data_IF_795331699285
#
_entry.id   IF_795331699285
#
_cell.length_a   1.000
_cell.length_b   1.000
_cell.length_c   1.000
_cell.angle_alpha   90.00
_cell.angle_beta   90.00
_cell.angle_gamma   90.00
#
_symmetry.space_group_name_H-M   'P 1'
#
loop_
_entity.id
_entity.type
_entity.pdbx_description
1 polymer ?
#
# COMPACT_ATOMS: atom_id res chain seq x y z
N UNK A 1 15.96 3.51 -41.65
CA UNK A 1 16.56 3.07 -39.89
C UNK A 1 14.39 1.91 -40.14
N UNK A 2 13.59 2.70 -40.70
CA UNK A 2 12.33 1.93 -40.70
C UNK A 2 12.15 0.55 -41.36
N UNK A 3 12.56 0.57 -42.62
CA UNK A 3 13.00 -1.01 -43.29
C UNK A 3 13.50 -2.00 -42.41
N UNK A 4 14.94 -1.59 -41.34
CA UNK A 4 15.36 -2.43 -40.11
C UNK A 4 14.94 -2.56 -39.27
N UNK A 5 13.70 -1.40 -38.71
CA UNK A 5 12.92 -2.43 -37.71
C UNK A 5 11.48 -3.26 -38.23
N UNK A 6 11.66 -2.93 -39.36
CA UNK A 6 10.35 -3.81 -39.88
C UNK A 6 10.92 -5.30 -39.72
N UNK A 7 11.77 -5.47 -40.50
CA UNK A 7 12.56 -6.93 -40.49
C UNK A 7 13.05 -7.70 -39.37
N UNK A 8 13.65 -6.42 -38.59
CA UNK A 8 13.52 -6.96 -37.04
C UNK A 8 12.06 -7.75 -36.28
N UNK A 9 11.19 -7.37 -36.78
CA UNK A 9 9.93 -7.42 -36.61
C UNK A 9 9.32 -9.35 -36.91
N UNK A 10 9.36 -8.75 -38.25
CA UNK A 10 9.18 -10.26 -39.42
C UNK A 10 10.13 -11.37 -38.67
N UNK A 11 11.42 -11.04 -38.15
CA UNK A 11 12.70 -12.24 -37.93
C UNK A 11 12.05 -12.73 -36.57
N UNK A 12 11.51 -11.55 -35.88
CA UNK A 12 11.17 -12.13 -33.91
C UNK A 12 9.43 -12.88 -34.20
N UNK A 13 8.72 -12.55 -35.18
CA UNK A 13 7.92 -13.06 -35.55
C UNK A 13 7.99 -15.12 -36.09
N UNK A 14 9.05 -14.86 -36.75
CA UNK A 14 9.51 -16.12 -37.46
C UNK A 14 10.09 -17.03 -36.53
N UNK A 15 10.45 -16.51 -35.34
CA UNK A 15 10.98 -17.06 -34.21
C UNK A 15 9.96 -17.36 -33.30
N UNK A 16 9.12 -17.33 -32.91
CA UNK A 16 7.80 -17.41 -32.50
C UNK A 16 7.38 -16.50 -31.31
N UNK A 17 8.04 -15.84 -31.47
CA UNK A 17 7.76 -14.23 -30.26
C UNK A 17 6.28 -13.96 -30.56
N UNK A 18 5.44 -13.43 -29.48
CA UNK A 18 4.16 -13.04 -29.16
C UNK A 18 4.26 -11.28 -29.46
N UNK A 19 3.79 -11.07 -30.24
CA UNK A 19 4.27 -9.65 -30.68
C UNK A 19 2.82 -8.33 -30.32
N UNK A 20 3.03 -7.93 -29.69
CA UNK A 20 2.25 -6.75 -28.65
C UNK A 20 2.19 -5.47 -29.47
N UNK A 21 1.22 -4.55 -29.99
CA UNK A 21 1.34 -3.52 -30.86
C UNK A 21 0.54 -2.51 -30.11
N UNK A 22 1.29 -1.10 -29.50
CA UNK A 22 0.48 -0.02 -28.97
C UNK A 22 0.98 1.18 -29.53
N UNK A 23 -0.64 2.41 -29.98
CA UNK A 23 0.12 3.26 -30.00
C UNK A 23 -0.40 4.17 -28.72
N UNK A 24 1.02 4.75 -28.13
CA UNK A 24 0.24 5.58 -27.07
C UNK A 24 0.28 7.04 -27.96
N UNK A 25 -0.79 7.69 -26.69
CA UNK A 25 -1.40 8.85 -26.66
C UNK A 25 -0.39 9.69 -25.69
N UNK A 26 1.35 9.88 -26.40
CA UNK A 26 1.84 11.07 -25.23
C UNK A 26 0.74 12.28 -24.97
N UNK A 27 0.15 12.88 -25.63
CA UNK A 27 -0.65 14.53 -25.45
C UNK A 27 -1.19 14.04 -23.89
N UNK A 28 -2.19 13.25 -24.21
CA UNK A 28 -3.12 12.97 -22.75
C UNK A 28 -2.53 13.26 -21.81
N UNK A 29 -3.47 14.43 -20.97
CA UNK A 29 -3.28 14.48 -19.63
C UNK A 29 -3.06 13.46 -18.78
N UNK A 30 -4.01 12.11 -18.82
CA UNK A 30 -4.37 11.06 -18.11
C UNK A 30 -3.11 9.89 -18.35
N UNK A 31 -2.32 10.47 -19.46
CA UNK A 31 -1.06 9.26 -19.34
C UNK A 31 -1.12 7.53 -19.14
N UNK A 32 -2.04 7.36 -19.76
CA UNK A 32 -2.84 5.60 -19.70
C UNK A 32 -1.99 5.12 -20.36
N UNK A 33 -0.88 5.60 -21.11
CA UNK A 33 0.11 4.28 -21.77
C UNK A 33 1.09 4.50 -21.32
N UNK A 34 1.51 4.86 -19.68
CA UNK A 34 2.23 4.58 -19.05
C UNK A 34 1.78 3.24 -17.91
N UNK A 35 0.74 2.76 -17.91
CA UNK A 35 0.21 1.82 -17.65
C UNK A 35 0.02 0.64 -18.10
N UNK A 36 0.16 0.83 -19.47
CA UNK A 36 0.38 -0.50 -20.37
C UNK A 36 1.68 -0.96 -20.17
N UNK A 37 2.86 0.15 -20.47
CA UNK A 37 4.10 0.39 -21.01
C UNK A 37 4.73 -1.18 -19.33
N UNK A 38 4.03 -0.10 -18.08
CA UNK A 38 4.26 -0.68 -17.17
C UNK A 38 3.74 -2.12 -16.78
N UNK A 39 2.48 -2.76 -17.67
CA UNK A 39 1.78 -3.96 -17.34
C UNK A 39 2.81 -4.57 -18.11
N UNK A 40 3.59 -4.49 -19.11
CA UNK A 40 4.30 -5.24 -20.24
C UNK A 40 5.86 -5.88 -19.55
N UNK A 41 6.41 -4.05 -18.67
CA UNK A 41 7.64 -4.67 -18.33
C UNK A 41 7.60 -5.62 -16.80
N UNK A 42 6.67 -5.07 -16.17
CA UNK A 42 6.22 -6.46 -14.72
C UNK A 42 6.00 -7.75 -15.35
N UNK A 43 5.28 -8.04 -16.15
CA UNK A 43 4.62 -9.21 -16.74
C UNK A 43 5.91 -9.95 -17.72
N UNK A 44 6.67 -9.49 -18.36
CA UNK A 44 8.11 -10.41 -19.02
C UNK A 44 9.45 -9.74 -18.52
N UNK A 45 10.24 -10.71 -19.06
CA UNK A 45 11.81 -10.77 -18.77
C UNK A 45 12.22 -10.82 -20.48
N UNK A 46 13.91 -10.61 -20.02
CA UNK A 46 14.72 -10.90 -21.16
C UNK A 46 14.81 -12.29 -21.95
N UNK A 47 13.59 -13.05 -21.24
CA UNK A 47 14.03 -14.52 -21.37
C UNK A 47 12.56 -14.88 -21.85
N UNK A 48 11.59 -14.28 -22.28
CA UNK A 48 10.14 -14.52 -22.82
C UNK A 48 10.08 -13.99 -24.46
N UNK A 49 9.83 -15.00 -24.98
CA UNK A 49 9.57 -14.99 -26.26
C UNK A 49 8.26 -13.74 -26.33
N UNK A 50 8.34 -12.25 -26.24
CA UNK A 50 7.46 -11.79 -26.05
C UNK A 50 8.05 -10.47 -26.77
N UNK A 51 7.40 -9.08 -27.91
CA UNK A 51 8.18 -8.15 -27.69
C UNK A 51 6.88 -7.12 -27.91
N UNK A 52 7.12 -6.12 -27.16
CA UNK A 52 6.50 -4.93 -26.90
C UNK A 52 6.97 -3.54 -28.60
N UNK A 53 5.58 -3.57 -29.03
CA UNK A 53 6.14 -2.70 -30.27
C UNK A 53 5.20 -1.12 -30.44
N UNK A 54 5.82 -0.20 -29.62
CA UNK A 54 5.69 1.07 -29.66
C UNK A 54 5.50 1.86 -31.34
N UNK A 55 4.14 2.06 -31.81
CA UNK A 55 3.85 2.66 -32.95
C UNK A 55 3.90 4.39 -32.59
N UNK A 56 4.75 5.39 -33.02
CA UNK A 56 4.48 6.25 -32.58
C UNK A 56 4.18 7.42 -33.74
N UNK A 57 3.20 8.03 -33.24
CA UNK A 57 1.89 9.61 -34.20
C UNK A 57 3.41 10.54 -34.26
N UNK A 58 4.08 10.69 -33.48
CA UNK A 58 4.45 11.93 -32.74
C UNK A 58 5.75 12.14 -33.47
N UNK A 59 6.64 13.17 -34.17
CA UNK A 59 7.69 13.19 -34.31
C UNK A 59 8.90 13.45 -32.88
N UNK A 60 8.13 13.89 -31.94
CA UNK A 60 9.25 14.65 -30.57
C UNK A 60 8.24 14.27 -29.50
N UNK A 61 8.58 12.64 -29.16
CA UNK A 61 8.31 11.69 -28.74
C UNK A 61 9.42 11.11 -27.26
N UNK A 62 11.00 12.52 -27.54
CA UNK A 62 11.85 11.65 -26.84
C UNK A 62 12.18 12.20 -25.27
N UNK A 63 11.00 13.36 -24.17
CA UNK A 63 10.92 12.73 -23.38
C UNK A 63 10.05 11.56 -22.62
N UNK A 64 9.58 10.67 -23.47
CA UNK A 64 8.53 10.08 -22.89
C UNK A 64 9.41 8.74 -23.26
N UNK A 65 10.20 8.53 -24.36
CA UNK A 65 11.48 7.50 -24.83
C UNK A 65 12.17 7.11 -23.38
N UNK A 66 12.62 8.44 -23.20
CA UNK A 66 13.64 8.57 -22.26
C UNK A 66 12.72 7.91 -21.06
N UNK A 67 11.80 8.35 -20.52
CA UNK A 67 11.18 7.69 -19.54
C UNK A 67 11.39 5.90 -19.56
N UNK A 68 11.39 5.39 -20.70
CA UNK A 68 10.87 4.32 -21.06
C UNK A 68 12.45 3.71 -20.81
N UNK A 69 13.34 4.37 -21.28
CA UNK A 69 14.50 4.13 -21.34
C UNK A 69 15.27 4.12 -20.17
N UNK A 70 14.61 4.42 -19.28
CA UNK A 70 15.27 4.59 -17.97
C UNK A 70 14.56 3.32 -17.31
N UNK A 71 13.48 2.94 -17.19
CA UNK A 71 12.70 1.66 -16.75
C UNK A 71 13.33 0.82 -17.26
N UNK A 72 13.44 0.29 -18.72
CA UNK A 72 14.29 -0.27 -18.67
C UNK A 72 15.19 -0.40 -19.00
N UNK A 73 16.62 0.74 -18.63
CA UNK A 73 17.87 0.42 -17.93
C UNK A 73 17.72 0.18 -16.65
N UNK A 74 16.95 0.43 -15.89
CA UNK A 74 16.45 0.27 -14.26
C UNK A 74 16.56 -1.51 -14.64
N UNK A 75 16.02 -1.95 -15.38
CA UNK A 75 15.45 -3.38 -15.33
C UNK A 75 17.37 -4.44 -15.83
N UNK A 76 18.07 -3.76 -16.48
CA UNK A 76 19.06 -4.16 -17.16
C UNK A 76 19.30 -5.26 -17.83
N UNK A 77 19.98 -6.66 -17.82
CA UNK A 77 20.04 -7.69 -18.56
C UNK A 77 18.62 -8.18 -18.56
N UNK A 78 17.30 -8.06 -17.85
CA UNK A 78 16.35 -9.01 -17.52
C UNK A 78 15.11 -8.04 -18.14
N UNK A 79 15.43 -6.61 -19.64
CA UNK A 79 15.10 -6.08 -19.77
C UNK A 79 14.22 -6.73 -20.90
N UNK A 80 13.08 -6.73 -20.79
CA UNK A 80 12.29 -7.54 -22.29
C UNK A 80 12.36 -6.45 -23.59
N UNK A 81 11.90 -7.56 -24.33
CA UNK A 81 12.03 -6.66 -25.48
C UNK A 81 11.15 -5.44 -26.35
N UNK A 82 11.15 -4.58 -26.06
CA UNK A 82 10.76 -3.48 -26.41
C UNK A 82 11.10 -2.40 -27.96
N UNK A 83 10.50 -2.53 -28.82
CA UNK A 83 10.72 -1.56 -29.92
C UNK A 83 9.83 -0.37 -30.15
N UNK A 84 10.20 0.85 -30.75
CA UNK A 84 9.62 2.15 -31.27
C UNK A 84 10.28 2.16 -32.77
N UNK A 85 9.10 2.33 -33.52
CA UNK A 85 8.95 3.09 -34.47
C UNK A 85 7.63 3.75 -35.08
N UNK A 86 7.65 4.70 -36.55
CA UNK A 86 6.75 5.46 -36.80
C UNK A 86 5.46 4.68 -37.32
N UNK A 87 4.18 5.10 -36.93
CA UNK A 87 3.31 4.85 -36.88
C UNK A 87 2.86 4.76 -38.51
N UNK A 88 2.41 3.98 -38.98
CA UNK A 88 1.43 3.49 -40.51
C UNK A 88 0.34 2.74 -40.10
N UNK A 89 -0.79 2.99 -40.49
CA UNK A 89 -1.87 2.20 -40.64
C UNK A 89 -1.60 0.73 -41.82
N UNK A 90 -1.02 0.81 -42.79
CA UNK A 90 -0.41 -0.60 -43.33
C UNK A 90 0.33 -1.59 -42.90
N UNK A 91 1.15 -0.68 -41.54
CA UNK A 91 1.86 -1.30 -40.75
C UNK A 91 1.00 -2.43 -39.42
N UNK A 92 0.20 -1.41 -39.27
CA UNK A 92 -0.57 -2.14 -38.23
C UNK A 92 -1.56 -2.99 -38.55
N UNK A 93 -2.22 -2.67 -39.66
CA UNK A 93 -3.00 -3.69 -40.42
C UNK A 93 -2.58 -5.06 -41.05
N UNK A 94 -1.24 -5.22 -41.32
CA UNK A 94 -0.64 -6.21 -42.00
C UNK A 94 -0.27 -7.12 -40.22
N UNK A 95 0.47 -6.38 -39.57
CA UNK A 95 0.72 -7.35 -38.44
C UNK A 95 -0.64 -7.50 -37.83
N UNK A 96 -1.69 -7.07 -37.41
CA UNK A 96 -3.01 -7.72 -36.77
C UNK A 96 -3.65 -8.97 -38.01
N UNK A 97 -3.47 -8.69 -39.07
CA UNK A 97 -3.72 -9.99 -39.98
C UNK A 97 -2.65 -11.52 -40.02
N UNK A 98 -1.53 -10.83 -39.34
CA UNK A 98 -1.03 -12.26 -39.12
C UNK A 98 -1.07 -12.56 -37.67
N UNK A 99 -1.91 -12.16 -36.99
CA UNK A 99 -2.47 -12.69 -35.42
C UNK A 99 -1.90 -12.22 -34.38
N UNK A 100 -1.17 -10.85 -34.85
CA UNK A 100 -0.68 -10.24 -33.52
C UNK A 100 -1.72 -9.36 -33.01
N UNK A 101 -1.33 -9.05 -31.29
CA UNK A 101 -2.37 -8.02 -30.43
C UNK A 101 -2.52 -6.80 -30.50
N UNK A 102 -3.71 -6.08 -30.49
CA UNK A 102 -3.42 -4.62 -30.40
C UNK A 102 -4.03 -4.18 -28.64
N UNK A 103 -2.61 -3.59 -28.58
CA UNK A 103 -3.14 -3.42 -26.79
C UNK A 103 -3.71 -1.67 -27.40
N UNK A 104 -4.67 -1.35 -26.52
CA UNK A 104 -5.30 -0.40 -26.56
C UNK A 104 -5.84 0.46 -25.19
N UNK A 105 -6.11 1.95 -25.70
CA UNK A 105 -6.94 2.79 -24.14
C UNK A 105 -7.69 3.52 -24.80
N UNK A 106 -8.74 4.06 -23.93
CA UNK A 106 -9.99 4.99 -24.24
C UNK A 106 -9.62 6.07 -24.93
N UNK A 107 -8.39 6.40 -24.60
CA UNK A 107 -7.88 7.91 -25.38
C UNK A 107 -8.31 7.63 -27.10
N UNK A 108 -8.38 9.34 -27.78
CA UNK A 108 -9.04 8.75 -29.09
C UNK A 108 -8.28 8.07 -30.13
N UNK A 109 -6.74 8.44 -29.71
CA UNK A 109 -5.77 7.77 -31.27
C UNK A 109 -5.92 5.73 -31.07
N UNK A 110 -6.81 5.62 -29.94
CA UNK A 110 -6.71 4.25 -29.33
C UNK A 110 -8.09 3.51 -30.01
N UNK A 111 -9.11 4.35 -30.00
CA UNK A 111 -10.56 4.30 -30.53
C UNK A 111 -10.46 4.21 -32.30
N UNK A 112 -9.29 4.88 -32.87
CA UNK A 112 -9.32 4.59 -34.08
C UNK A 112 -8.13 3.16 -34.76
N UNK A 113 -7.15 3.20 -33.88
CA UNK A 113 -6.68 2.11 -33.81
C UNK A 113 -7.91 0.81 -33.43
N UNK A 114 -8.77 0.84 -32.75
CA UNK A 114 -9.65 -0.44 -32.12
C UNK A 114 -10.19 -0.50 -33.40
N UNK A 115 -10.61 0.41 -34.20
CA UNK A 115 -11.71 0.35 -35.59
C UNK A 115 -11.22 -0.24 -36.59
N UNK A 116 -9.46 0.19 -36.58
CA UNK A 116 -8.88 -0.36 -37.63
C UNK A 116 -8.83 -1.94 -38.11
N UNK A 117 -8.13 -2.48 -36.32
CA UNK A 117 -8.17 -4.03 -35.77
C UNK A 117 -9.71 -4.18 -35.90
N UNK A 118 -10.61 -4.01 -36.08
CA UNK A 118 -12.07 -4.24 -36.39
C UNK A 118 -12.42 -4.84 -37.23
N UNK A 119 -11.93 -4.03 -38.07
CA UNK A 119 -11.83 -4.03 -40.04
C UNK A 119 -10.96 -5.16 -40.08
N UNK A 120 -10.20 -6.10 -39.50
CA UNK A 120 -9.06 -6.66 -40.27
C UNK A 120 -9.58 -8.05 -39.06
N UNK A 121 -10.83 -8.05 -38.32
CA UNK A 121 -10.93 -9.49 -37.80
C UNK A 121 -9.79 -9.71 -36.61
N UNK A 122 -8.63 -8.34 -35.86
CA UNK A 122 -7.74 -9.03 -35.13
C UNK A 122 -8.55 -8.63 -33.82
N UNK A 123 -7.42 -9.16 -32.73
CA UNK A 123 -7.87 -9.32 -31.45
C UNK A 123 -7.32 -8.07 -30.86
N UNK A 124 -8.32 -7.28 -29.74
CA UNK A 124 -7.91 -6.38 -29.66
C UNK A 124 -7.97 -6.20 -27.65
N UNK A 125 -7.19 -5.76 -27.25
CA UNK A 125 -7.32 -5.85 -25.52
C UNK A 125 -6.79 -4.41 -25.14
N UNK A 126 -8.17 -4.20 -23.90
CA UNK A 126 -7.86 -2.81 -23.54
C UNK A 126 -7.06 -2.84 -22.27
N UNK A 127 -6.22 -2.15 -22.26
CA UNK A 127 -4.98 -1.83 -21.63
C UNK A 127 -5.73 -1.99 -19.60
N UNK A 128 -7.00 -1.96 -19.54
CA UNK A 128 -7.85 -1.93 -18.46
C UNK A 128 -7.84 -3.84 -17.68
N UNK A 129 -8.30 -4.40 -18.89
CA UNK A 129 -8.52 -5.95 -19.24
C UNK A 129 -7.37 -6.57 -18.76
N UNK A 130 -6.21 -6.15 -19.53
CA UNK A 130 -4.95 -6.49 -19.87
C UNK A 130 -3.66 -7.16 -18.49
N UNK A 131 -3.86 -7.88 -18.36
CA UNK A 131 -3.34 -9.08 -16.80
C UNK A 131 -2.29 -10.01 -17.22
N UNK A 132 -1.49 -10.09 -18.41
CA UNK A 132 -0.64 -10.82 -18.90
C UNK A 132 0.22 -11.02 -17.35
N UNK A 133 -0.16 -12.71 -16.57
CA UNK A 133 0.55 -13.01 -15.86
C UNK A 133 0.05 -12.62 -14.83
N UNK A 134 -1.27 -12.11 -14.32
CA UNK A 134 -2.39 -11.72 -13.54
C UNK A 134 -2.30 -13.19 -12.01
N UNK A 135 -1.49 -12.41 -10.91
CA UNK A 135 -0.63 -13.40 -9.91
C UNK A 135 -1.88 -13.10 -8.93
N UNK A 136 -2.44 -13.64 -8.05
CA UNK A 136 -3.18 -13.92 -6.88
C UNK A 136 -1.55 -13.55 -5.63
N UNK A 137 -2.22 -12.42 -4.72
CA UNK A 137 -0.99 -12.21 -3.87
C UNK A 137 -1.43 -13.09 -2.34
N UNK A 138 -0.33 -12.94 -1.18
CA UNK A 138 -1.31 -13.84 -0.26
C UNK A 138 -1.43 -11.89 0.43
N UNK A 139 -0.08 -11.84 0.72
CA UNK A 139 -0.57 -9.93 0.93
C UNK A 139 0.10 -8.75 -0.32
N UNK A 140 -0.64 -7.47 0.33
CA UNK A 140 -0.57 -7.05 -0.55
C UNK A 140 -0.25 -5.65 0.36
N UNK A 141 1.27 -5.30 0.28
CA UNK A 141 1.82 -3.88 1.53
C UNK A 141 1.33 -2.88 0.82
N UNK A 142 0.75 -2.08 1.36
CA UNK A 142 0.07 -0.90 0.99
C UNK A 142 0.95 0.14 1.91
N UNK A 143 1.35 1.18 1.31
CA UNK A 143 2.32 2.34 1.50
C UNK A 143 1.90 3.55 1.01
N UNK A 144 1.26 4.35 2.10
CA UNK A 144 0.69 5.85 1.87
C UNK A 144 1.49 6.48 2.38
N UNK A 145 1.61 7.59 1.20
CA UNK A 145 2.49 8.58 1.95
C UNK A 145 1.84 10.13 1.56
N UNK A 146 2.44 11.28 2.18
CA UNK A 146 2.37 12.57 1.80
C UNK A 146 3.73 13.14 2.33
N UNK A 147 4.40 13.66 1.60
CA UNK A 147 5.66 14.43 1.70
C UNK A 147 6.89 13.63 2.03
N UNK A 148 6.91 12.72 1.54
CA UNK A 148 7.68 11.60 2.62
C UNK A 148 9.42 12.22 2.86
N UNK A 149 9.49 11.77 3.88
CA UNK A 149 11.61 11.64 3.45
C UNK A 149 11.91 10.49 2.82
N UNK A 150 12.26 10.69 1.73
CA UNK A 150 12.74 9.90 0.47
C UNK A 150 13.68 8.63 0.94
N UNK A 151 14.55 8.68 1.98
CA UNK A 151 15.34 7.48 3.05
C UNK A 151 14.13 7.09 3.41
N UNK A 152 13.70 7.27 4.70
CA UNK A 152 12.57 7.05 5.28
C UNK A 152 11.76 5.46 4.17
N UNK A 153 11.05 6.11 3.51
CA UNK A 153 10.42 6.15 1.88
C UNK A 153 10.94 4.50 1.63
N UNK A 154 12.00 4.59 1.09
CA UNK A 154 13.30 3.46 0.39
C UNK A 154 13.48 2.49 1.23
N UNK A 155 13.76 2.86 2.98
CA UNK A 155 13.58 2.05 3.82
C UNK A 155 12.64 1.34 4.31
N UNK A 156 11.64 1.82 4.42
CA UNK A 156 10.16 1.29 4.29
C UNK A 156 9.95 0.17 3.36
N UNK A 157 10.23 0.47 1.85
CA UNK A 157 10.09 -0.36 0.70
C UNK A 157 11.55 -1.77 0.93
N UNK A 158 12.50 -1.27 1.44
CA UNK A 158 13.71 -2.40 1.60
C UNK A 158 13.03 -3.21 2.97
N UNK A 159 12.32 -3.07 3.64
CA UNK A 159 11.85 -4.01 4.84
C UNK A 159 10.84 -4.91 4.23
N UNK A 160 10.36 -4.53 3.25
CA UNK A 160 8.96 -4.96 2.38
C UNK A 160 9.65 -5.91 1.54
N UNK A 161 10.66 -5.39 0.27
CA UNK A 161 10.93 -6.59 -0.44
C UNK A 161 11.71 -7.60 -0.26
N UNK A 162 12.06 -7.58 1.40
CA UNK A 162 13.01 -8.40 2.17
C UNK A 162 12.03 -9.48 2.52
N UNK A 163 10.73 -9.23 2.62
CA UNK A 163 9.56 -10.35 2.91
C UNK A 163 9.94 -11.98 2.36
N UNK A 164 9.67 -12.89 2.96
CA UNK A 164 10.28 -14.31 3.25
C UNK A 164 8.79 -15.15 3.03
N UNK A 165 8.31 -15.95 2.43
CA UNK A 165 7.99 -17.06 2.75
C UNK A 165 6.03 -16.82 2.40
N UNK A 166 5.89 -15.69 1.77
CA UNK A 166 4.51 -15.45 1.52
C UNK A 166 4.70 -14.62 -0.35
N UNK A 167 3.83 -14.92 -0.73
CA UNK A 167 3.74 -14.23 -2.22
C UNK A 167 3.34 -12.73 -1.81
N UNK A 168 3.85 -11.53 -2.24
CA UNK A 168 3.39 -10.28 -2.13
C UNK A 168 3.35 -9.04 -3.33
N UNK A 169 2.74 -7.99 -2.99
CA UNK A 169 2.64 -7.11 -4.11
C UNK A 169 2.95 -5.72 -3.34
N UNK A 170 3.68 -4.74 -3.56
CA UNK A 170 3.65 -3.33 -3.01
C UNK A 170 3.00 -2.38 -3.96
N UNK A 171 1.97 -1.63 -2.88
CA UNK A 171 1.06 0.05 -3.76
C UNK A 171 1.50 1.00 -2.84
N UNK A 172 2.34 1.49 -3.47
CA UNK A 172 2.59 3.02 -3.01
C UNK A 172 1.39 3.90 -3.55
N UNK A 173 0.71 4.58 -2.59
CA UNK A 173 0.15 5.66 -2.86
C UNK A 173 0.34 6.98 -2.05
N UNK A 174 0.41 8.07 -3.00
CA UNK A 174 0.99 9.03 -2.79
C UNK A 174 -0.12 9.92 -3.09
N UNK A 175 -0.51 11.13 -1.54
CA UNK A 175 -1.94 12.08 -1.41
C UNK A 175 -1.63 13.45 -1.73
N UNK A 176 -0.69 13.44 -2.87
CA UNK A 176 -0.71 14.78 -3.51
C UNK A 176 0.72 15.63 -3.14
N UNK A 177 1.34 14.97 -3.13
CA UNK A 177 2.84 15.70 -2.55
C UNK A 177 3.27 16.64 -4.01
N UNK A 178 3.79 18.03 -3.59
CA UNK A 178 4.33 18.53 -5.09
C UNK A 178 5.62 17.78 -5.66
N UNK A 179 6.22 17.55 -4.64
CA UNK A 179 7.65 17.04 -5.36
C UNK A 179 7.52 15.36 -5.13
N UNK A 180 6.57 14.27 -5.27
CA UNK A 180 6.92 13.24 -5.50
C UNK A 180 7.10 13.05 -6.44
N UNK A 181 8.17 12.30 -6.55
CA UNK A 181 8.55 11.08 -8.18
C UNK A 181 8.52 9.73 -8.22
N UNK A 182 7.25 9.97 -8.63
CA UNK A 182 7.01 8.15 -8.36
C UNK A 182 7.89 7.48 -9.68
N UNK A 183 8.29 7.75 -10.55
CA UNK A 183 9.46 7.27 -11.58
C UNK A 183 10.56 6.67 -10.86
N UNK A 184 11.38 7.51 -10.36
CA UNK A 184 12.48 7.55 -9.12
C UNK A 184 12.04 5.93 -8.24
N UNK A 185 10.71 6.29 -8.06
CA UNK A 185 10.36 5.15 -6.58
C UNK A 185 10.07 4.20 -7.54
N UNK A 186 9.99 3.65 -8.95
CA UNK A 186 9.70 2.73 -9.69
C UNK A 186 10.95 1.98 -10.18
N UNK A 187 11.66 3.31 -10.23
CA UNK A 187 13.26 2.84 -10.65
C UNK A 187 13.89 1.75 -9.79
N UNK A 188 13.66 2.39 -8.44
CA UNK A 188 14.45 1.86 -7.47
C UNK A 188 13.32 0.35 -7.44
N UNK A 189 12.47 0.65 -7.44
CA UNK A 189 11.86 -0.88 -7.26
C UNK A 189 12.84 -2.30 -7.99
N UNK A 190 12.22 -1.43 -9.46
CA UNK A 190 13.17 -2.20 -10.54
C UNK A 190 14.33 -2.71 -10.16
N UNK A 191 15.53 -1.65 -9.69
CA UNK A 191 16.94 -2.24 -9.28
C UNK A 191 16.98 -3.22 -8.25
N UNK A 192 16.11 -2.92 -7.32
CA UNK A 192 15.88 -4.22 -6.54
C UNK A 192 15.21 -5.90 -7.18
N UNK A 193 14.93 -5.52 -8.09
CA UNK A 193 14.79 -6.81 -8.74
C UNK A 193 13.22 -7.31 -8.55
N UNK A 194 12.46 -6.09 -8.26
CA UNK A 194 10.82 -6.20 -7.42
C UNK A 194 9.84 -5.65 -8.68
N UNK A 195 8.92 -6.32 -9.22
CA UNK A 195 8.06 -5.96 -10.51
C UNK A 195 7.05 -6.33 -9.81
N UNK A 196 6.25 -6.87 -9.01
CA UNK A 196 5.19 -7.02 -8.26
C UNK A 196 4.81 -5.83 -7.59
N UNK A 197 4.62 -4.57 -8.09
CA UNK A 197 4.22 -2.89 -7.89
C UNK A 197 3.14 -2.33 -8.24
N UNK A 198 2.40 -1.41 -7.88
CA UNK A 198 1.61 -0.02 -8.43
C UNK A 198 2.06 0.88 -7.74
N UNK A 199 2.52 2.19 -8.48
CA UNK A 199 2.24 3.41 -7.82
C UNK A 199 1.44 4.45 -8.50
N UNK A 200 0.59 4.63 -7.07
CA UNK A 200 -0.04 6.25 -7.73
C UNK A 200 0.08 7.29 -6.97
N UNK A 201 0.10 8.79 -7.52
CA UNK A 201 -0.18 9.89 -7.16
C UNK A 201 -1.24 10.57 -7.06
N UNK A 202 -1.78 11.30 -6.36
CA UNK A 202 -2.99 12.02 -6.47
C UNK A 202 -3.02 13.12 -6.68
N UNK A 203 -3.23 13.89 -7.38
CA UNK A 203 -3.47 15.68 -7.50
C UNK A 203 -2.97 16.65 -6.48
N UNK A 204 -4.03 15.87 -5.44
CA UNK A 204 -3.96 17.00 -3.90
C UNK A 204 -4.85 16.31 -2.95
N UNK A 205 -3.86 16.68 -1.73
CA UNK A 205 -4.11 15.68 -0.55
C UNK A 205 -5.77 15.29 -0.16
N UNK A 206 -6.02 14.19 -0.35
CA UNK A 206 -7.22 14.12 0.19
C UNK A 206 -7.67 13.15 1.70
N UNK A 207 -6.44 13.06 2.25
CA UNK A 207 -6.34 12.52 3.42
C UNK A 207 -6.25 10.85 3.58
N UNK A 208 -5.53 10.40 4.57
CA UNK A 208 -5.48 8.87 4.31
C UNK A 208 -6.14 7.85 4.39
N UNK A 209 -7.46 8.23 4.75
CA UNK A 209 -8.78 6.94 4.68
C UNK A 209 -8.59 6.81 3.16
N UNK A 210 -8.98 7.96 2.30
CA UNK A 210 -9.16 8.09 0.89
C UNK A 210 -8.13 7.59 0.43
N UNK A 211 -6.79 7.50 0.65
CA UNK A 211 -5.47 7.03 0.28
C UNK A 211 -5.54 5.52 0.19
N UNK A 212 -5.39 5.32 1.61
CA UNK A 212 -5.59 3.50 1.76
C UNK A 212 -6.63 2.58 1.08
N UNK A 213 -7.98 4.21 0.98
CA UNK A 213 -9.05 3.02 0.06
C UNK A 213 -8.90 2.96 -0.92
N UNK A 214 -8.25 3.62 -1.77
CA UNK A 214 -7.82 3.15 -3.00
C UNK A 214 -6.83 2.56 -3.52
N UNK A 215 -6.33 2.54 -2.39
CA UNK A 215 -4.59 1.36 -2.32
C UNK A 215 -5.74 0.30 -2.15
N UNK A 216 -6.32 0.14 -1.52
CA UNK A 216 -7.24 -1.56 -1.08
C UNK A 216 -8.32 -2.26 -2.33
N UNK A 217 -9.04 -1.09 -2.71
CA UNK A 217 -9.69 -1.68 -4.04
C UNK A 217 -9.02 -1.71 -5.00
N UNK A 218 -7.45 -1.63 -4.96
CA UNK A 218 -6.26 -2.04 -6.05
C UNK A 218 -5.64 -3.16 -5.81
N UNK A 219 -5.93 -3.51 -4.54
CA UNK A 219 -4.78 -5.07 -4.07
C UNK A 219 -5.92 -6.10 -4.46
N UNK A 220 -4.67 -6.83 -4.73
CA UNK A 220 -5.05 -8.45 -4.98
C UNK A 220 -4.70 -9.24 -4.49
N UNK A 221 -3.80 -8.72 -3.18
CA UNK A 221 -3.69 -9.66 -1.80
C UNK A 221 -4.77 -10.25 -0.94
N UNK A 222 -5.21 -11.27 -0.66
CA UNK A 222 -5.86 -12.06 0.46
C UNK A 222 -5.55 -10.92 1.87
N UNK A 223 -4.58 -11.12 2.42
CA UNK A 223 -4.27 -9.79 3.39
C UNK A 223 -3.82 -8.68 2.86
N UNK A 224 -4.21 -7.70 3.54
CA UNK A 224 -3.79 -6.32 3.30
C UNK A 224 -2.18 -5.56 4.48
N UNK A 225 -1.61 -5.05 4.18
CA UNK A 225 -0.73 -4.42 5.09
C UNK A 225 -0.86 -3.17 4.84
N UNK A 226 -1.16 -2.16 5.78
CA UNK A 226 -0.38 -0.55 5.84
C UNK A 226 0.25 -0.26 7.14
N UNK A 227 1.34 0.22 5.86
CA UNK A 227 2.73 1.18 6.92
C UNK A 227 2.81 2.36 5.78
N UNK A 228 3.34 2.92 6.88
CA UNK A 228 4.01 4.66 6.48
C UNK A 228 5.33 4.59 6.55
N UNK A 229 5.76 5.53 5.18
CA UNK A 229 7.33 6.19 5.71
C UNK A 229 7.87 5.73 6.84
N UNK A 230 8.91 5.46 7.60
CA UNK A 230 9.41 5.71 9.06
C UNK A 230 9.02 4.40 9.57
N UNK A 231 7.73 3.57 8.89
CA UNK A 231 7.80 2.34 9.98
C UNK A 231 8.15 0.96 9.09
N UNK A 232 8.85 -0.04 9.58
CA UNK A 232 9.40 -1.04 8.98
C UNK A 232 9.05 -2.23 9.45
N UNK A 233 8.90 -3.36 8.23
CA UNK A 233 8.81 -4.64 9.10
C UNK A 233 9.42 -4.88 10.05
N UNK A 234 9.68 -6.06 11.26
CA UNK A 234 10.76 -6.05 11.83
C UNK A 234 11.62 -7.07 11.41
N UNK A 235 11.25 -7.77 10.97
CA UNK A 235 12.50 -8.94 10.08
C UNK A 235 11.58 -9.59 9.47
N UNK A 236 12.46 -10.32 8.18
CA UNK A 236 11.93 -10.91 6.82
C UNK A 236 11.18 -12.10 6.94
N UNK A 237 10.57 -12.26 8.15
CA UNK A 237 9.60 -13.54 7.37
C UNK A 237 8.26 -12.65 8.45
N UNK A 238 7.81 -11.69 9.06
CA UNK A 238 6.76 -11.46 9.96
C UNK A 238 5.07 -11.38 9.28
N UNK A 239 5.56 -11.05 7.78
CA UNK A 239 4.21 -11.03 7.06
C UNK A 239 3.44 -12.90 6.97
N UNK A 240 4.68 -13.38 6.35
CA UNK A 240 4.56 -15.03 6.04
C UNK A 240 3.41 -15.88 7.65
N UNK A 241 4.52 -14.87 8.64
CA UNK A 241 4.13 -15.97 10.41
C UNK A 241 2.94 -14.78 10.85
N UNK A 242 2.36 -14.06 11.00
CA UNK A 242 1.66 -13.28 10.87
C UNK A 242 0.40 -13.69 9.90
N UNK A 243 0.47 -14.11 8.67
CA UNK A 243 -0.36 -14.49 7.97
C UNK A 243 -0.80 -16.27 8.34
N UNK A 244 0.05 -17.09 8.85
CA UNK A 244 0.20 -18.20 9.28
C UNK A 244 -0.70 -18.60 10.09
N UNK A 245 -0.50 -17.53 11.53
CA UNK A 245 -1.35 -16.93 12.72
C UNK A 245 -3.19 -17.20 12.89
N UNK A 246 -3.26 -16.01 11.83
CA UNK A 246 -4.41 -15.45 11.47
C UNK A 246 -5.17 -16.73 10.80
N UNK A 247 -4.61 -17.51 9.85
CA UNK A 247 -5.27 -18.45 9.26
C UNK A 247 -5.41 -19.86 10.21
N UNK A 248 -4.14 -19.84 11.20
CA UNK A 248 -4.68 -21.08 12.21
C UNK A 248 -5.48 -21.08 13.03
N UNK A 249 -5.65 -19.64 13.70
CA UNK A 249 -7.50 -19.54 14.60
C UNK A 249 -8.49 -18.16 14.43
N UNK A 250 -8.23 -18.64 12.76
CA UNK A 250 -9.25 -17.93 11.89
C UNK A 250 -9.53 -16.36 12.27
N UNK A 251 -8.52 -15.63 12.34
CA UNK A 251 -8.56 -14.13 13.01
C UNK A 251 -8.99 -13.55 11.10
N UNK A 252 -9.16 -12.80 11.20
CA UNK A 252 -10.07 -12.02 10.04
C UNK A 252 -8.95 -10.32 9.93
N UNK A 253 -8.88 -10.07 11.26
CA UNK A 253 -7.80 -8.80 11.54
C UNK A 253 -6.73 -9.51 12.97
N UNK A 254 -5.55 -8.90 12.15
CA UNK A 254 -4.81 -8.99 13.86
C UNK A 254 -3.65 -8.40 13.84
N UNK A 255 -2.76 -7.82 14.96
CA UNK A 255 -1.96 -7.16 15.43
C UNK A 255 -1.02 -7.75 16.30
N UNK A 256 0.46 -7.31 15.92
CA UNK A 256 1.73 -7.98 16.23
C UNK A 256 2.07 -6.65 17.39
N UNK A 257 3.43 -6.53 17.37
CA UNK A 257 3.49 -6.17 19.11
C UNK A 257 4.45 -4.99 18.36
N UNK A 258 4.32 -3.09 17.88
CA UNK A 258 4.87 -2.19 17.83
C UNK A 258 6.46 -2.20 18.61
N UNK A 259 7.13 -2.53 18.20
CA UNK A 259 9.00 -1.76 18.52
C UNK A 259 8.68 -0.37 18.09
N UNK A 260 8.90 0.31 19.63
CA UNK A 260 8.87 1.70 19.27
C UNK A 260 10.49 2.36 18.94
N UNK A 261 10.37 3.03 18.27
CA UNK A 261 11.54 3.56 18.37
C UNK A 261 11.67 5.22 17.77
N UNK A 262 12.93 6.29 18.18
CA UNK A 262 13.05 7.34 17.24
C UNK A 262 14.16 7.61 16.61
N UNK A 263 14.32 8.60 15.76
CA UNK A 263 15.87 9.30 15.33
C UNK A 263 16.01 10.38 15.52
N UNK A 264 17.40 10.29 15.59
CA UNK A 264 17.56 11.98 15.98
C UNK A 264 19.61 11.79 15.14
N UNK A 265 19.42 12.81 14.54
CA UNK A 265 21.16 12.77 13.84
C UNK A 265 21.50 11.60 14.28
N UNK A 266 20.78 10.49 13.06
CA UNK A 266 21.66 9.14 12.37
C UNK A 266 21.49 8.43 13.99
N UNK A 267 21.15 8.65 14.52
CA UNK A 267 21.34 8.04 16.16
C UNK A 267 19.62 7.46 16.35
N UNK A 268 19.71 5.77 16.35
CA UNK A 268 18.08 5.25 16.47
C UNK A 268 17.75 4.38 17.45
N UNK A 269 17.18 5.04 18.67
CA UNK A 269 16.82 5.03 19.89
C UNK A 269 15.57 3.94 20.39
N UNK A 270 15.51 2.55 20.89
CA UNK A 270 14.31 1.81 20.86
C UNK A 270 14.24 2.15 22.03
N UNK A 271 12.75 2.82 22.43
CA UNK A 271 11.87 3.22 23.68
C UNK A 271 11.04 1.26 23.63
N UNK A 272 11.22 1.47 25.55
CA UNK A 272 10.28 0.60 26.28
C UNK A 272 8.68 1.28 26.07
N UNK A 273 7.91 1.14 25.00
CA UNK A 273 6.66 1.57 25.15
C UNK A 273 5.95 0.51 24.06
N UNK A 274 4.26 0.72 24.40
CA UNK A 274 3.63 0.03 23.43
C UNK A 274 2.21 0.28 23.45
N UNK A 275 1.56 0.36 22.85
CA UNK A 275 0.57 0.20 22.45
C UNK A 275 -0.46 -0.85 21.93
N UNK A 276 -1.91 -1.56 22.36
CA UNK A 276 -2.25 -1.08 23.67
C UNK A 276 -0.94 -1.03 24.70
N UNK A 277 -1.41 -0.30 25.81
CA UNK A 277 -1.11 -0.21 27.33
C UNK A 277 -1.42 -1.51 27.85
N UNK A 278 -2.42 -2.50 27.53
CA UNK A 278 -2.83 -3.63 28.05
C UNK A 278 -2.93 -4.47 27.40
N UNK A 279 -1.81 -5.78 27.22
CA UNK A 279 -1.54 -6.58 26.29
C UNK A 279 -3.14 -7.80 27.01
N UNK A 280 -3.33 -8.51 27.91
CA UNK A 280 -3.49 -8.72 29.07
C UNK A 280 -5.10 -9.40 28.05
N UNK A 281 -6.26 -8.40 28.04
CA UNK A 281 -7.56 -8.50 26.85
C UNK A 281 -7.23 -9.70 25.51
N UNK A 282 -6.04 -9.24 25.14
CA UNK A 282 -5.97 -9.91 23.95
C UNK A 282 -5.34 -11.62 24.13
N UNK A 283 -4.29 -11.62 25.17
CA UNK A 283 -3.61 -12.73 25.29
C UNK A 283 -4.62 -14.15 25.78
N UNK A 284 -5.63 -13.39 26.40
CA UNK A 284 -6.75 -13.86 26.75
C UNK A 284 -7.94 -14.31 26.01
N UNK A 285 -7.86 -13.39 24.91
CA UNK A 285 -9.18 -13.87 24.00
C UNK A 285 -10.15 -13.12 24.86
N UNK A 286 -10.18 -12.20 25.42
CA UNK A 286 -11.51 -11.98 26.15
C UNK A 286 -11.73 -10.90 25.59
N UNK A 287 -13.06 -10.69 24.53
CA UNK A 287 -13.82 -9.91 23.73
C UNK A 287 -14.44 -9.41 24.94
N UNK A 288 -14.75 -9.25 26.22
CA UNK A 288 -15.47 -8.42 26.24
C UNK A 288 -14.45 -6.90 27.03
N UNK A 289 -13.15 -8.00 27.11
CA UNK A 289 -12.51 -7.04 27.72
C UNK A 289 -11.90 -6.21 26.93
N UNK A 290 -11.31 -6.87 25.48
CA UNK A 290 -10.93 -6.07 24.33
C UNK A 290 -11.94 -4.77 23.82
N UNK A 291 -13.35 -4.84 23.75
CA UNK A 291 -14.23 -4.37 23.58
C UNK A 291 -14.18 -2.94 25.02
N UNK A 292 -13.96 -3.08 26.18
CA UNK A 292 -14.27 -2.40 27.56
C UNK A 292 -12.88 -1.50 27.09
N UNK A 293 -11.40 -1.79 26.41
CA UNK A 293 -10.32 -1.44 26.33
C UNK A 293 -10.35 -0.25 25.17
N UNK A 294 -10.70 -1.15 24.23
CA UNK A 294 -10.96 -0.14 22.61
C UNK A 294 -12.05 0.71 22.98
N UNK A 295 -13.15 0.33 23.42
CA UNK A 295 -14.17 1.44 23.02
C UNK A 295 -14.54 2.23 24.51
N UNK A 296 -14.14 2.21 25.31
CA UNK A 296 -14.23 2.76 26.57
C UNK A 296 -12.86 3.63 27.13
N UNK A 297 -11.97 2.28 26.94
CA UNK A 297 -10.68 2.96 27.70
C UNK A 297 -10.15 3.91 26.64
N UNK A 298 -10.64 3.41 25.11
CA UNK A 298 -9.77 3.99 24.10
C UNK A 298 -7.80 3.95 23.86
N UNK A 299 -7.85 2.73 24.38
CA UNK A 299 -6.66 1.66 24.59
C UNK A 299 -6.13 0.98 23.31
N UNK A 300 -6.01 1.88 22.21
CA UNK A 300 -5.72 1.33 21.00
C UNK A 300 -4.20 0.80 20.71
N UNK A 301 -4.25 -0.46 19.94
CA UNK A 301 -3.53 -0.77 19.41
C UNK A 301 -2.24 0.19 18.02
N UNK A 302 -1.51 0.07 17.63
CA UNK A 302 -1.18 1.25 16.31
C UNK A 302 -1.16 0.72 14.92
N UNK A 303 -2.13 1.44 14.26
CA UNK A 303 -2.35 1.09 13.34
C UNK A 303 -1.36 0.58 12.31
N UNK A 304 0.11 0.65 12.36
CA UNK A 304 1.25 0.15 11.40
C UNK A 304 1.15 -1.14 11.92
N UNK A 305 0.55 -1.65 13.02
CA UNK A 305 0.87 -3.17 13.85
C UNK A 305 -0.17 -4.06 13.13
N UNK A 306 -1.20 -3.77 12.74
CA UNK A 306 -2.29 -4.76 12.49
C UNK A 306 -2.19 -5.25 10.72
N UNK A 307 -2.25 -6.33 10.57
CA UNK A 307 -3.03 -7.28 9.08
C UNK A 307 -3.99 -7.68 9.44
N UNK A 308 -4.82 -7.25 8.10
CA UNK A 308 -6.07 -7.54 7.87
C UNK A 308 -6.69 -8.57 6.79
N UNK A 309 -7.43 -8.97 6.78
CA UNK A 309 -8.84 -9.36 5.53
C UNK A 309 -9.28 -8.43 4.23
N UNK A 310 -8.39 -8.21 3.42
CA UNK A 310 -8.63 -7.57 2.48
C UNK A 310 -9.92 -6.77 2.36
N UNK A 311 -10.83 -7.60 2.29
CA UNK A 311 -12.17 -7.38 2.02
C UNK A 311 -13.13 -6.54 3.45
N UNK A 312 -12.62 -7.52 4.28
CA UNK A 312 -12.93 -6.75 5.82
C UNK A 312 -12.67 -5.05 5.82
N UNK A 313 -11.27 -4.78 5.77
CA UNK A 313 -10.85 -3.46 6.10
C UNK A 313 -11.40 -2.72 4.72
N UNK A 314 -11.51 -3.08 3.56
CA UNK A 314 -12.10 -2.23 2.34
C UNK A 314 -13.45 -2.17 2.93
N UNK A 315 -14.13 -2.81 3.27
CA UNK A 315 -15.61 -2.61 3.63
C UNK A 315 -15.80 -1.49 4.96
N UNK A 316 -15.25 -1.55 5.73
CA UNK A 316 -15.24 -0.22 6.88
C UNK A 316 -14.57 0.91 6.27
N UNK A 317 -13.62 0.92 5.61
CA UNK A 317 -12.61 2.05 5.25
C UNK A 317 -14.28 2.73 4.26
N UNK A 318 -14.89 2.00 3.56
CA UNK A 318 -15.85 2.64 3.07
C UNK A 318 -16.95 3.28 3.37
N UNK A 319 -17.42 2.69 4.55
CA UNK A 319 -18.37 3.35 5.44
C UNK A 319 -17.92 4.47 6.32
N UNK A 320 -16.33 4.92 6.19
CA UNK A 320 -15.82 6.28 6.54
C UNK A 320 -15.52 7.44 5.59
N UNK A 321 -15.15 6.73 4.21
CA UNK A 321 -15.03 7.60 3.34
C UNK A 321 -16.25 8.88 2.77
N UNK A 322 -15.57 10.07 2.84
CA UNK A 322 -16.06 11.23 3.41
C UNK A 322 -16.36 11.85 4.68
N UNK A 323 -16.59 10.76 5.26
CA UNK A 323 -16.72 11.79 7.01
C UNK A 323 -15.49 11.50 7.77
N UNK A 324 -14.76 10.55 7.44
CA UNK A 324 -13.50 10.38 8.31
C UNK A 324 -12.03 10.85 7.11
N UNK A 325 -11.14 11.84 7.37
CA UNK A 325 -10.11 11.95 6.68
C UNK A 325 -8.75 11.15 6.52
N UNK A 326 -8.68 11.10 7.81
CA UNK A 326 -7.12 11.24 8.60
C UNK A 326 -6.93 9.71 9.28
N UNK A 327 -7.81 9.31 10.12
CA UNK A 327 -7.88 8.87 11.02
C UNK A 327 -8.86 7.26 10.79
N UNK A 328 -7.75 6.38 9.50
CA UNK A 328 -7.96 5.16 9.29
C UNK A 328 -8.27 4.13 10.36
N UNK A 329 -7.72 4.45 11.01
CA UNK A 329 -7.87 3.55 12.68
C UNK A 329 -9.04 3.78 12.97
N UNK A 330 -9.69 4.58 12.73
CA UNK A 330 -11.35 4.27 12.94
C UNK A 330 -11.83 3.16 12.48
N UNK A 331 -11.48 2.12 11.36
CA UNK A 331 -12.19 1.22 11.20
C UNK A 331 -12.33 0.38 12.30
N UNK A 332 -10.89 0.06 12.77
CA UNK A 332 -10.36 -0.80 13.70
C UNK A 332 -12.03 -1.08 15.01
N UNK A 333 -11.67 0.46 15.63
CA UNK A 333 -13.04 1.19 16.61
C UNK A 333 -14.58 0.29 15.94
N UNK A 334 -14.61 0.62 15.00
CA UNK A 334 -15.91 -0.12 14.50
C UNK A 334 -16.08 -1.43 14.22
N UNK A 335 -14.93 -2.42 13.98
CA UNK A 335 -15.06 -3.66 13.55
C UNK A 335 -15.04 -4.00 15.27
N UNK A 336 -14.56 -3.36 16.15
CA UNK A 336 -14.52 -3.56 17.66
C UNK A 336 -16.30 -3.84 18.53
N UNK A 337 -16.40 -2.57 18.07
CA UNK A 337 -18.01 -2.21 17.96
C UNK A 337 -18.96 -3.41 17.52
N UNK A 338 -18.30 -4.09 16.11
CA UNK A 338 -19.85 -4.77 15.60
C UNK A 338 -18.98 -6.46 15.97
N UNK A 339 -18.70 -6.56 17.30
CA UNK A 339 -17.82 -7.79 17.66
C UNK A 339 -16.75 -8.25 16.57
N UNK A 340 -16.01 -7.73 15.76
CA UNK A 340 -14.52 -8.20 15.37
C UNK A 340 -13.38 -8.05 16.23
N UNK A 341 -12.99 -8.64 17.06
CA UNK A 341 -12.04 -8.38 17.82
C UNK A 341 -10.62 -9.16 16.97
N UNK A 342 -9.66 -8.40 17.01
CA UNK A 342 -8.03 -8.78 16.17
C UNK A 342 -7.74 -9.86 17.24
N UNK A 343 -6.98 -10.83 16.65
CA UNK A 343 -5.88 -11.37 17.11
C UNK A 343 -5.01 -10.60 17.62
N UNK A 344 -4.16 -11.37 18.58
CA UNK A 344 -2.56 -11.13 18.79
C UNK A 344 -1.83 -11.59 18.80
N UNK A 345 -0.99 -11.61 18.08
CA UNK A 345 0.69 -12.42 17.60
C UNK A 345 1.43 -11.68 18.69
N UNK A 346 1.97 -12.40 19.67
CA UNK A 346 2.39 -11.94 20.81
C UNK A 346 4.00 -11.86 20.17
N UNK A 347 4.47 -11.59 19.12
CA UNK A 347 5.70 -11.13 18.22
C UNK A 347 6.01 -9.88 17.92
N UNK A 348 7.13 -9.38 17.87
CA UNK A 348 7.45 -8.01 17.17
C UNK A 348 7.04 -7.89 15.75
N UNK A 349 6.15 -7.18 15.32
CA UNK A 349 5.84 -7.27 14.11
C UNK A 349 6.45 -5.94 13.44
N UNK A 350 6.24 -4.72 13.91
CA UNK A 350 6.63 -4.10 12.97
C UNK A 350 7.72 -2.68 13.99
N UNK A 351 8.84 -1.94 13.49
CA UNK A 351 9.64 -0.89 13.96
C UNK A 351 8.76 0.18 13.70
N UNK A 352 8.33 0.80 14.50
CA UNK A 352 7.68 1.80 14.72
C UNK A 352 7.63 3.55 15.00
N UNK A 353 7.84 4.57 14.53
CA UNK A 353 8.77 5.52 14.49
C UNK A 353 7.70 6.54 15.24
N UNK A 354 8.55 7.14 16.49
CA UNK A 354 7.72 7.74 17.42
C UNK A 354 7.72 9.01 17.13
N UNK A 355 7.17 10.61 17.36
CA UNK A 355 7.61 11.60 17.16
C UNK A 355 7.07 12.01 15.77
N UNK A 356 7.44 11.53 14.71
CA UNK A 356 7.36 12.01 13.17
C UNK A 356 6.16 11.98 12.73
N UNK A 357 5.73 10.90 12.94
CA UNK A 357 4.18 10.40 12.24
C UNK A 357 3.01 11.98 12.38
N UNK A 358 2.05 11.93 11.52
CA UNK A 358 0.61 12.46 11.63
C UNK A 358 0.12 12.59 12.97
N UNK A 359 0.21 11.37 13.82
CA UNK A 359 -0.89 10.97 15.15
C UNK A 359 0.32 11.83 15.89
N UNK A 360 1.71 11.86 16.14
CA UNK A 360 2.31 12.77 16.72
C UNK A 360 2.58 14.41 16.72
N UNK A 361 2.24 14.77 15.75
CA UNK A 361 1.98 16.13 15.31
C UNK A 361 1.54 16.68 16.66
N UNK A 362 2.14 17.61 17.48
CA UNK A 362 1.53 18.96 18.67
C UNK A 362 0.73 19.55 18.23
N UNK A 363 0.58 19.94 16.72
CA UNK A 363 0.07 21.08 16.45
C UNK A 363 -1.61 21.38 16.93
N UNK A 364 -1.93 22.49 17.12
CA UNK A 364 -3.20 22.51 17.75
C UNK A 364 -4.14 22.37 16.40
N UNK A 365 -3.99 22.83 15.48
CA UNK A 365 -4.61 22.31 14.32
C UNK A 365 -4.80 21.17 14.21
N UNK A 366 -3.81 20.42 13.57
CA UNK A 366 -3.70 18.71 13.70
C UNK A 366 -4.71 18.32 14.59
N UNK A 367 -4.38 18.88 15.99
CA UNK A 367 -5.62 18.28 17.23
C UNK A 367 -6.81 18.57 17.21
N UNK A 368 -7.21 19.83 16.33
CA UNK A 368 -8.65 19.96 15.90
C UNK A 368 -8.77 18.90 14.98
N UNK A 369 -8.28 18.75 14.09
CA UNK A 369 -8.42 17.71 12.93
C UNK A 369 -8.46 16.00 13.36
N UNK A 370 -7.90 15.81 14.39
CA UNK A 370 -8.20 14.33 14.73
C UNK A 370 -9.18 14.14 15.51
N UNK A 371 -9.49 15.66 15.98
CA UNK A 371 -10.67 15.63 17.21
C UNK A 371 -12.40 15.35 16.33
N UNK A 372 -12.50 15.94 14.78
CA UNK A 372 -13.11 15.90 14.55
C UNK A 372 -13.65 14.46 13.37
N UNK A 373 -12.54 13.82 13.27
CA UNK A 373 -12.10 12.41 12.85
C UNK A 373 -12.92 11.65 13.63
N UNK A 374 -12.50 11.70 14.60
CA UNK A 374 -12.76 10.78 15.87
C UNK A 374 -14.24 10.93 16.56
N UNK A 375 -15.00 12.17 16.31
CA UNK A 375 -16.04 12.68 16.23
C UNK A 375 -17.32 11.97 15.18
N UNK A 376 -16.78 12.00 13.93
CA UNK A 376 -17.31 11.60 13.03
C UNK A 376 -17.10 9.49 13.23
N UNK A 377 -16.49 9.20 13.49
CA UNK A 377 -16.03 7.29 13.36
C UNK A 377 -16.99 7.14 15.02
N UNK A 378 -17.02 7.99 15.75
CA UNK A 378 -18.27 8.06 16.97
C UNK A 378 -19.96 8.57 16.97
N UNK A 379 -20.11 8.67 15.78
CA UNK A 379 -21.42 8.94 15.09
C UNK A 379 -21.77 7.82 14.77
N UNK A 380 -20.79 7.62 13.54
CA UNK A 380 -20.91 6.17 12.64
C UNK A 380 -21.74 5.18 13.74
N UNK A 381 -20.79 4.57 14.63
CA UNK A 381 -20.97 3.99 15.70
C UNK A 381 -22.11 4.11 16.45
N UNK A 382 -22.42 5.39 16.97
CA UNK A 382 -23.93 5.48 17.18
C UNK A 382 -25.06 5.47 16.90
N UNK A 383 -25.04 5.31 15.30
CA UNK A 383 -25.74 5.42 14.53
C UNK A 383 -26.37 3.82 14.22
N UNK A 384 -25.01 2.85 13.82
CA UNK A 384 -25.38 1.32 13.92
C UNK A 384 -25.23 0.83 15.41
N UNK A 385 -25.00 1.10 16.47
CA UNK A 385 -25.38 0.57 17.74
C UNK A 385 -25.94 1.78 18.39
N UNK A 386 -27.12 1.43 19.05
CA UNK A 386 -28.35 2.09 19.72
C UNK A 386 -27.70 2.11 21.19
N UNK A 387 -27.02 0.77 21.76
CA UNK A 387 -26.23 0.58 23.04
C UNK A 387 -25.16 1.35 23.47
N UNK A 388 -24.65 2.01 22.12
CA UNK A 388 -23.24 2.77 22.70
C UNK A 388 -23.44 3.95 22.53
N UNK A 389 -24.79 4.26 22.22
CA UNK A 389 -25.39 5.73 21.79
C UNK A 389 -24.43 6.67 23.33
N UNK A 390 -24.75 6.07 24.39
CA UNK A 390 -24.47 7.36 25.66
C UNK A 390 -22.93 7.16 25.74
N UNK A 391 -22.32 5.82 25.49
CA UNK A 391 -20.91 5.90 25.38
C UNK A 391 -19.83 7.09 24.39
N UNK A 392 -20.46 6.49 23.08
CA UNK A 392 -19.87 7.94 21.91
C UNK A 392 -20.49 9.29 22.57
N UNK A 393 -21.58 9.95 23.00
CA UNK A 393 -22.19 10.91 23.67
C UNK A 393 -20.75 11.56 24.71
N UNK A 394 -20.55 10.37 25.55
CA UNK A 394 -19.88 10.89 26.41
C UNK A 394 -18.40 11.18 25.91
N UNK A 395 -17.88 10.43 25.14
CA UNK A 395 -16.47 10.36 24.30
C UNK A 395 -16.12 11.61 23.26
N UNK A 396 -17.54 12.22 22.89
CA UNK A 396 -17.90 13.36 21.82
C UNK A 396 -17.69 14.68 23.13
N UNK A 397 -18.33 14.69 24.05
CA UNK A 397 -18.69 15.41 25.20
C UNK A 397 -16.90 15.96 26.14
N UNK A 398 -16.22 14.69 25.54
CA UNK A 398 -14.71 15.13 25.92
C UNK A 398 -14.26 14.23 27.35
N UNK A 399 -15.25 13.70 27.95
CA UNK A 399 -15.09 13.06 29.08
C UNK A 399 -15.54 13.65 30.54
N UNK A 400 -15.98 14.63 30.02
CA UNK A 400 -15.98 16.10 31.42
C UNK A 400 -17.04 15.35 32.73
N UNK A 401 -17.90 14.61 32.12
CA UNK A 401 -18.69 14.11 33.42
C UNK A 401 -17.92 12.66 34.47
N UNK A 402 -17.59 13.48 35.32
CA UNK A 402 -16.56 12.82 35.83
C UNK A 402 -17.25 11.51 37.03
N UNK A 403 -18.16 11.67 37.13
CA UNK A 403 -19.39 10.32 37.86
C UNK A 403 -19.86 9.67 36.86
N UNK A 404 -19.67 9.52 35.26
CA UNK A 404 -19.89 8.51 34.83
C UNK A 404 -19.38 7.28 35.32
N UNK A 405 -20.40 6.11 35.06
CA UNK A 405 -19.26 4.70 35.26
C UNK A 405 -18.20 4.52 34.34
N UNK A 406 -18.22 4.96 32.88
CA UNK A 406 -16.96 4.90 32.07
C UNK A 406 -15.92 5.53 32.99
N UNK A 407 -15.93 6.32 33.37
CA UNK A 407 -14.75 7.15 34.16
C UNK A 407 -13.92 6.10 34.99
N UNK A 408 -15.07 5.74 35.50
CA UNK A 408 -14.64 4.78 36.77
C UNK A 408 -13.69 3.45 35.56
N UNK A 409 -14.06 2.84 35.10
CA UNK A 409 -13.53 1.78 34.02
C UNK A 409 -12.00 2.13 33.32
N UNK A 410 -12.18 3.52 32.73
CA UNK A 410 -10.85 4.73 32.30
C UNK A 410 -9.82 4.44 33.18
N UNK A 411 -10.02 5.19 34.58
CA UNK A 411 -8.70 5.11 36.07
C UNK A 411 -8.56 3.69 36.47
N UNK A 412 -9.17 2.79 36.33
CA UNK A 412 -8.73 1.33 36.47
C UNK A 412 -7.75 0.77 35.93
N UNK A 413 -8.53 0.64 34.52
CA UNK A 413 -7.68 0.45 33.43
C UNK A 413 -6.26 0.86 32.82
N UNK A 414 -6.39 2.01 32.80
CA UNK A 414 -4.97 2.55 33.66
C UNK A 414 -3.89 2.94 34.37
N UNK A 415 -4.66 2.95 35.77
CA UNK A 415 -4.11 2.43 37.07
C UNK A 415 -3.16 0.88 36.89
N UNK A 416 -3.96 -0.13 36.12
CA UNK A 416 -3.67 -1.60 36.11
C UNK A 416 -2.39 -1.68 34.89
N UNK A 417 -2.82 -0.63 34.20
CA UNK A 417 -1.73 -0.65 32.84
C UNK A 417 -0.04 0.03 33.32
N UNK A 418 -0.41 1.08 33.97
CA UNK A 418 0.74 1.55 34.98
C UNK A 418 1.83 0.51 35.95
N UNK A 419 0.36 -0.10 36.68
CA UNK A 419 1.19 -1.54 37.79
C UNK A 419 1.69 -2.38 36.52
N UNK A 420 1.91 -2.63 35.46
CA UNK A 420 1.61 -3.85 35.02
C UNK A 420 3.00 -2.99 34.34
N UNK A 421 3.02 -2.00 33.55
CA UNK A 421 4.65 -1.39 32.90
C UNK A 421 5.93 -1.17 34.24
N UNK A 422 5.57 -1.19 35.37
CA UNK A 422 6.45 -1.06 36.45
C UNK A 422 7.64 -2.76 36.70
N UNK A 423 6.57 -3.47 36.24
CA UNK A 423 6.84 -5.04 36.75
C UNK A 423 7.12 -5.73 35.00
N UNK A 424 6.91 -5.12 34.08
CA UNK A 424 7.13 -6.01 32.88
C UNK A 424 7.49 -4.81 31.61
N UNK A 425 8.51 -5.49 30.91
CA UNK A 425 8.67 -4.49 29.95
C UNK A 425 8.50 -4.69 28.74
N UNK A 426 7.65 -3.92 27.88
CA UNK A 426 7.50 -4.14 26.44
C UNK A 426 8.24 -4.81 25.62
N UNK A 427 9.68 -4.50 25.68
CA UNK A 427 10.61 -4.79 24.76
C UNK A 427 10.85 -6.39 24.81
N UNK A 428 10.32 -7.19 24.83
CA UNK A 428 10.52 -8.92 24.58
C UNK A 428 11.08 -9.13 23.63
N UNK A 429 12.25 -9.91 23.52
CA UNK A 429 12.58 -10.37 22.62
C UNK A 429 13.45 -9.26 21.63
N UNK A 430 13.59 -8.21 21.57
CA UNK A 430 13.86 -7.38 20.47
C UNK A 430 15.66 -7.60 20.20
N UNK A 431 15.53 -7.99 18.90
CA UNK A 431 17.23 -7.96 18.09
C UNK A 431 17.26 -6.73 17.64
N UNK A 432 18.23 -5.65 18.54
CA UNK A 432 18.72 -4.56 17.10
C UNK A 432 19.15 -4.71 15.73
N UNK A 433 19.24 -6.01 16.15
CA UNK A 433 20.64 -6.38 14.53
C UNK A 433 19.45 -6.06 13.38
N UNK A 434 17.64 -6.52 13.86
CA UNK A 434 16.68 -6.52 12.52
C UNK A 434 16.75 -5.19 12.26
N UNK A 435 16.87 -4.12 13.38
CA UNK A 435 16.79 -2.36 12.69
C UNK A 435 18.05 -2.31 12.36
N UNK A 436 19.47 -2.54 12.26
CA UNK A 436 20.46 -2.39 11.99
C UNK A 436 20.76 -2.77 10.51
N UNK A 437 19.78 -3.70 10.02
CA UNK A 437 19.62 -4.37 8.42
C UNK A 437 19.11 -3.17 7.59
N UNK A 438 18.15 -2.75 8.29
CA UNK A 438 17.29 -1.34 7.24
C UNK A 438 18.16 -0.20 7.51
N UNK A 439 18.84 0.47 8.20
CA UNK A 439 19.24 1.92 8.65
C UNK A 439 20.61 1.47 8.79
N UNK A 440 20.85 2.99 8.29
CA UNK A 440 22.79 3.39 8.52
C UNK A 440 22.77 4.33 9.71
N UNK A 441 22.87 3.52 10.99
CA UNK A 441 24.15 4.38 12.21
C UNK A 441 23.84 3.51 13.16
N UNK A 442 23.71 4.22 14.29
CA UNK A 442 23.96 3.68 15.45
C UNK A 442 22.29 3.09 16.31
N UNK A 443 22.78 2.33 16.37
CA UNK A 443 20.93 1.50 17.48
C UNK A 443 21.03 1.27 18.96
N UNK A 444 20.66 2.03 19.37
CA UNK A 444 20.47 1.64 21.53
C UNK A 444 19.48 1.23 21.81
N UNK A 445 18.81 1.12 22.93
CA UNK A 445 18.11 1.12 23.83
C UNK A 445 18.52 2.67 24.36
N UNK A 446 16.96 3.33 24.40
CA UNK A 446 16.81 4.39 25.62
C UNK A 446 16.43 4.39 26.99
#
# INVERSE_FOLDING_TARGET
EEGKIIGQIAQYRAQGFRLYYFVPDFASDEGLWRNVIRAYLRAYSANDKTAFILLLEESDAAAQLGEIGTLLAALGTDAPLVLACAYADTLLSNALQQGDVLLTTKEEISARCAALAGAVGAKVVYARDWQPNAKDYDVSVCVATYRPDEQKLFTTLTSVIRQQGCSLEILVGDDGSENFDALRVEWWLLQQGFKDYQIQSSTENRGTVRNYMELFLRARGRYVKAISPGDYLYSDHVLADMMRFMEEHGYRTAFGRSCHYYEHDGKYMIVDRMNPFQLHPYKEQNAAAIKEAYLVCQDYAVGASFMEERNLMTSYLRDMVGAVIYTEDGAHIAMIADDICPGFWDHNFVWYECDSGISSGLSKEWMQRLAIDNRATLSIIAERHPELRALCAWHMGGRTDRESPYMKIVVDHFTEAERIAKTESYLQNVDVNELKKLVCGDVSFA
#
